data_IF_126233990404
#
_entry.id   IF_126233990404
#
_cell.length_a   1.000
_cell.length_b   1.000
_cell.length_c   1.000
_cell.angle_alpha   90.00
_cell.angle_beta   90.00
_cell.angle_gamma   90.00
#
_symmetry.space_group_name_H-M   'P 1'
#
loop_
_entity.id
_entity.type
_entity.pdbx_description
1 polymer ?
#
# COMPACT_ATOMS: atom_id res chain seq x y z
N UNK A 1 22.32 -18.36 6.69
CA UNK A 1 20.81 -18.07 7.64
C UNK A 1 20.18 -17.16 7.25
N UNK A 2 18.97 -17.45 6.74
CA UNK A 2 18.06 -16.23 6.46
C UNK A 2 17.92 -15.28 7.66
N UNK A 3 17.84 -13.71 7.26
CA UNK A 3 17.58 -12.59 8.23
C UNK A 3 16.61 -11.84 7.99
N UNK A 4 15.86 -11.48 8.56
CA UNK A 4 14.21 -10.44 8.61
C UNK A 4 14.10 -9.61 9.53
N UNK A 5 14.03 -8.53 9.06
CA UNK A 5 13.60 -7.53 9.63
C UNK A 5 12.44 -7.03 9.44
N UNK A 6 11.83 -7.19 10.72
CA UNK A 6 10.54 -6.50 10.90
C UNK A 6 10.72 -4.91 11.15
N UNK A 7 9.65 -4.18 11.04
CA UNK A 7 9.78 -2.40 10.82
C UNK A 7 8.22 -2.38 11.38
N UNK A 8 7.97 -1.61 12.62
CA UNK A 8 6.67 -1.50 13.25
C UNK A 8 7.06 0.20 13.31
N UNK A 9 6.41 1.13 12.77
CA UNK A 9 6.14 2.58 12.99
C UNK A 9 5.19 2.69 14.32
N UNK A 10 5.53 3.33 14.79
CA UNK A 10 5.10 3.90 15.80
C UNK A 10 4.26 5.62 16.30
N UNK A 11 3.11 5.74 16.13
CA UNK A 11 2.13 7.10 16.43
C UNK A 11 1.17 6.90 16.77
N UNK A 12 0.47 7.64 18.58
CA UNK A 12 -0.77 7.61 18.67
C UNK A 12 -1.78 6.06 18.94
N UNK A 13 -1.08 5.08 19.36
CA UNK A 13 -1.06 3.46 19.53
C UNK A 13 -1.26 2.84 20.35
N UNK A 14 -1.89 3.78 21.44
CA UNK A 14 -1.18 2.96 23.19
C UNK A 14 -2.76 2.33 23.49
N UNK A 15 -3.96 2.13 22.35
CA UNK A 15 -4.58 1.20 22.72
C UNK A 15 -4.89 -0.45 22.00
N UNK A 16 -3.45 -0.31 20.74
CA UNK A 16 -3.45 -1.48 19.95
C UNK A 16 -2.13 -2.11 20.18
N UNK A 17 -1.13 -1.30 20.74
CA UNK A 17 0.13 -1.47 20.13
C UNK A 17 0.98 -2.64 21.02
N UNK A 18 -0.26 -3.27 22.28
CA UNK A 18 0.44 -3.94 23.17
C UNK A 18 0.20 -5.52 22.44
N UNK A 19 -0.81 -5.65 22.21
CA UNK A 19 -1.44 -6.43 20.80
C UNK A 19 -0.43 -7.08 19.88
N UNK A 20 -0.09 -5.87 19.16
CA UNK A 20 0.99 -5.80 18.09
C UNK A 20 2.43 -6.47 18.39
N UNK A 21 3.00 -5.62 19.76
CA UNK A 21 4.25 -6.40 19.91
C UNK A 21 3.90 -7.69 20.46
N UNK A 22 3.11 -8.18 21.68
CA UNK A 22 3.04 -9.33 22.00
C UNK A 22 3.11 -10.66 20.76
N UNK A 23 2.44 -9.99 19.65
CA UNK A 23 2.43 -11.14 18.51
C UNK A 23 3.34 -11.42 17.88
N UNK A 24 4.43 -10.67 17.91
CA UNK A 24 6.04 -10.41 17.44
C UNK A 24 6.37 -11.23 18.17
N UNK A 25 6.58 -10.65 19.82
CA UNK A 25 7.10 -11.66 21.39
C UNK A 25 6.93 -13.06 20.92
N UNK A 26 5.44 -13.63 20.14
CA UNK A 26 4.97 -14.97 20.48
C UNK A 26 5.05 -15.64 19.39
N UNK A 27 5.75 -14.92 18.32
CA UNK A 27 6.49 -15.87 16.90
C UNK A 27 6.99 -16.74 17.32
N UNK A 28 6.78 -18.02 16.49
CA UNK A 28 7.62 -19.42 17.02
C UNK A 28 8.93 -19.08 16.36
N UNK A 29 10.16 -19.92 16.54
CA UNK A 29 11.19 -20.07 15.92
C UNK A 29 11.34 -20.85 14.42
N UNK A 30 11.50 -19.84 13.96
CA UNK A 30 11.45 -20.28 12.74
C UNK A 30 13.30 -20.75 11.94
N UNK A 31 14.02 -20.53 12.60
CA UNK A 31 15.52 -20.71 11.97
C UNK A 31 15.72 -19.74 11.25
N UNK A 32 15.44 -18.29 11.34
CA UNK A 32 15.74 -17.38 11.00
C UNK A 32 16.83 -16.17 11.82
N UNK A 33 17.13 -15.49 11.66
CA UNK A 33 17.70 -14.25 12.34
C UNK A 33 16.73 -13.63 12.37
N UNK A 34 16.07 -12.69 13.27
CA UNK A 34 14.68 -11.91 13.55
C UNK A 34 15.69 -10.76 14.03
N UNK A 35 15.36 -9.43 13.42
CA UNK A 35 15.51 -8.17 14.15
C UNK A 35 14.10 -7.25 14.12
N UNK A 36 13.79 -6.75 14.67
CA UNK A 36 12.40 -5.82 15.14
C UNK A 36 13.16 -4.44 15.43
N UNK A 37 12.60 -3.53 14.57
CA UNK A 37 12.72 -2.12 14.20
C UNK A 37 11.39 -1.35 15.10
N UNK A 38 11.43 -0.84 15.77
CA UNK A 38 10.57 -0.51 16.33
C UNK A 38 11.08 1.32 16.06
N UNK A 39 10.03 2.20 15.20
CA UNK A 39 10.16 3.39 15.04
C UNK A 39 8.79 4.31 15.88
N UNK A 40 9.65 5.04 17.02
CA UNK A 40 8.90 5.88 17.72
C UNK A 40 8.74 7.05 16.94
N UNK A 41 8.02 7.48 16.07
CA UNK A 41 7.42 9.11 15.36
C UNK A 41 6.95 10.44 16.64
N UNK A 42 7.63 10.15 17.20
CA UNK A 42 7.65 11.21 18.89
C UNK A 42 6.23 11.01 18.92
N UNK A 43 5.21 9.77 19.71
CA UNK A 43 3.81 9.70 20.12
C UNK A 43 3.59 10.28 21.29
N UNK A 44 2.93 11.10 21.85
CA UNK A 44 2.77 11.65 22.55
C UNK A 44 2.06 11.41 23.85
N UNK A 45 1.42 9.56 23.12
CA UNK A 45 0.71 8.89 24.33
C UNK A 45 1.58 8.27 24.85
N UNK A 46 1.32 6.90 25.97
CA UNK A 46 1.90 5.62 26.57
C UNK A 46 1.76 4.72 25.21
N UNK A 47 2.11 4.72 24.27
CA UNK A 47 2.67 3.63 23.37
C UNK A 47 4.15 3.01 23.50
N UNK A 48 5.03 4.17 23.69
CA UNK A 48 6.12 4.01 23.80
C UNK A 48 6.32 3.16 25.27
N UNK A 49 6.07 3.37 26.60
CA UNK A 49 5.96 2.78 27.71
C UNK A 49 5.27 1.68 27.85
N UNK A 50 3.97 1.00 26.88
CA UNK A 50 3.73 0.01 26.78
C UNK A 50 4.74 -0.88 25.65
N UNK A 51 5.64 -0.62 24.67
CA UNK A 51 6.41 -1.57 23.94
C UNK A 51 7.52 -1.37 25.24
N UNK A 52 7.92 -1.13 25.64
CA UNK A 52 9.13 -1.01 26.78
C UNK A 52 8.79 -2.12 27.69
N UNK A 53 7.53 -1.78 28.43
CA UNK A 53 7.12 -2.95 28.99
C UNK A 53 7.41 -4.48 28.67
N UNK A 54 6.66 -4.60 27.67
CA UNK A 54 6.95 -5.73 27.31
C UNK A 54 8.30 -6.23 26.65
N UNK A 55 8.97 -5.47 25.99
CA UNK A 55 10.48 -5.87 25.19
C UNK A 55 11.22 -6.03 26.65
N UNK A 56 11.80 -5.39 27.34
CA UNK A 56 12.51 -5.28 28.53
C UNK A 56 12.37 -6.81 29.00
N UNK A 57 10.97 -7.18 29.76
CA UNK A 57 10.87 -8.40 29.90
C UNK A 57 11.28 -10.05 28.81
N UNK A 58 11.30 -10.04 27.58
CA UNK A 58 11.35 -10.30 26.46
C UNK A 58 12.80 -11.27 26.72
N UNK A 59 13.10 -12.63 26.43
CA UNK A 59 14.11 -13.61 26.33
C UNK A 59 14.16 -14.33 25.65
N UNK A 60 13.58 -13.62 24.68
CA UNK A 60 13.58 -15.17 23.04
C UNK A 60 14.54 -14.20 21.78
N UNK A 61 14.40 -14.85 20.63
CA UNK A 61 15.48 -14.43 19.79
C UNK A 61 15.36 -13.52 18.94
N UNK A 62 14.37 -12.36 19.49
CA UNK A 62 14.08 -11.63 18.28
C UNK A 62 14.87 -9.90 19.23
N UNK A 63 15.99 -9.89 18.50
CA UNK A 63 16.78 -8.76 18.71
C UNK A 63 15.91 -7.19 18.34
N UNK A 64 15.65 -6.70 19.42
CA UNK A 64 14.76 -5.14 19.62
C UNK A 64 15.59 -4.28 19.35
N UNK A 65 15.74 -2.97 18.05
CA UNK A 65 16.16 -1.52 18.11
C UNK A 65 14.96 -0.77 18.21
N UNK A 66 15.22 0.52 18.47
CA UNK A 66 14.39 1.38 18.98
C UNK A 66 15.07 3.24 18.03
N UNK A 67 14.12 3.47 17.56
CA UNK A 67 14.29 4.65 16.75
C UNK A 67 13.17 5.60 16.78
N UNK A 68 13.97 6.94 17.55
CA UNK A 68 13.08 7.80 17.73
C UNK A 68 13.30 9.23 16.95
N UNK A 69 12.36 9.78 16.92
CA UNK A 69 12.04 10.87 15.87
C UNK A 69 12.04 12.04 17.11
N UNK A 70 12.51 13.36 16.89
CA UNK A 70 12.88 14.73 17.50
C UNK A 70 11.00 14.80 17.42
N UNK A 71 10.09 14.80 16.71
CA UNK A 71 9.00 14.96 16.31
C UNK A 71 7.94 14.12 15.50
N UNK A 72 7.07 14.86 15.03
CA UNK A 72 6.39 13.41 14.42
C UNK A 72 6.68 14.16 13.00
N UNK A 73 7.26 13.11 12.03
CA UNK A 73 7.02 13.14 10.54
C UNK A 73 6.63 12.38 9.49
N UNK A 74 5.41 11.46 10.05
CA UNK A 74 4.34 11.45 9.62
C UNK A 74 4.62 9.80 9.21
N UNK A 75 3.86 8.57 8.82
CA UNK A 75 4.37 7.36 8.46
C UNK A 75 5.17 7.06 7.62
N UNK A 76 5.40 7.60 6.57
CA UNK A 76 6.27 7.49 5.44
C UNK A 76 7.79 7.33 5.53
N UNK A 77 7.88 8.63 6.65
CA UNK A 77 9.48 8.82 7.78
C UNK A 77 9.51 8.02 8.00
N UNK A 78 8.38 7.35 8.91
CA UNK A 78 8.55 6.13 10.06
C UNK A 78 9.33 5.55 9.58
N UNK A 79 8.55 4.63 8.23
CA UNK A 79 8.93 3.24 7.72
C UNK A 79 10.33 3.49 6.98
N UNK A 80 10.60 4.55 6.42
CA UNK A 80 12.32 5.00 5.55
C UNK A 80 13.69 5.10 7.12
N UNK A 81 13.03 5.14 8.19
CA UNK A 81 14.14 5.77 8.95
C UNK A 81 14.29 4.09 9.30
N UNK A 82 13.10 3.44 9.55
CA UNK A 82 13.01 1.41 10.17
C UNK A 82 14.27 0.67 8.97
N UNK A 83 13.59 1.12 7.67
CA UNK A 83 14.15 0.84 6.21
C UNK A 83 16.01 0.91 6.37
N UNK A 84 16.63 2.66 7.02
CA UNK A 84 17.92 2.71 6.88
C UNK A 84 18.49 1.72 7.89
N UNK A 85 18.30 1.22 8.78
CA UNK A 85 18.28 0.84 9.95
C UNK A 85 18.12 -1.09 9.53
N UNK A 86 17.48 -1.54 8.79
CA UNK A 86 17.58 -2.61 8.38
C UNK A 86 18.99 -3.38 8.35
N UNK A 87 18.92 -4.44 8.75
CA UNK A 87 20.02 -5.30 8.45
C UNK A 87 20.00 -6.70 8.00
N UNK A 88 18.06 -6.96 7.82
CA UNK A 88 17.74 -8.48 7.30
C UNK A 88 18.34 -8.27 5.75
N UNK A 89 18.00 -9.80 5.18
CA UNK A 89 17.91 -10.35 3.81
C UNK A 89 16.49 -10.12 3.19
N UNK A 90 15.23 -9.98 4.49
CA UNK A 90 13.97 -9.40 3.90
C UNK A 90 13.66 -8.31 4.96
N UNK A 91 12.65 -7.56 4.78
CA UNK A 91 11.84 -6.90 5.43
C UNK A 91 10.45 -7.06 5.53
N UNK A 92 9.51 -6.93 6.58
CA UNK A 92 8.23 -6.83 6.85
C UNK A 92 7.64 -5.95 7.21
N UNK A 93 6.80 -5.03 6.94
CA UNK A 93 6.19 -4.00 7.81
C UNK A 93 4.80 -4.46 8.57
N UNK A 94 5.07 -4.05 9.91
CA UNK A 94 3.56 -4.31 10.62
C UNK A 94 3.20 -2.91 10.90
N UNK A 95 1.74 -2.78 10.72
CA UNK A 95 1.46 -1.57 11.35
C UNK A 95 1.11 -1.90 12.99
N UNK A 96 1.63 -0.78 13.55
CA UNK A 96 1.22 -0.69 14.89
C UNK A 96 -0.50 -0.72 15.82
N UNK A 97 -1.07 -0.79 14.95
CA UNK A 97 -2.93 -1.08 15.30
C UNK A 97 -3.47 -2.53 14.60
N UNK A 98 -2.26 -3.20 14.40
CA UNK A 98 -2.51 -4.68 13.37
C UNK A 98 -1.79 -5.70 14.26
N UNK A 99 -2.00 -7.06 14.28
CA UNK A 99 -1.09 -7.97 14.79
C UNK A 99 -0.75 -9.38 13.66
N UNK A 100 -0.13 -10.37 14.19
CA UNK A 100 0.39 -11.38 13.13
C UNK A 100 -0.19 -12.51 14.22
N UNK A 101 -0.57 -13.59 13.10
CA UNK A 101 -0.75 -15.11 13.86
C UNK A 101 0.73 -15.40 13.98
N UNK A 102 0.78 -16.79 15.22
CA UNK A 102 2.03 -16.69 15.79
C UNK A 102 2.90 -17.96 14.71
N UNK A 103 2.83 -18.17 13.55
CA UNK A 103 2.98 -18.94 13.08
C UNK A 103 3.83 -18.20 11.63
N UNK A 104 3.49 -16.96 11.44
CA UNK A 104 3.65 -15.95 10.20
C UNK A 104 5.08 -16.32 10.09
N UNK A 105 6.24 -15.67 11.04
CA UNK A 105 7.46 -16.10 10.86
C UNK A 105 8.11 -17.37 10.10
N UNK A 106 7.55 -18.53 10.70
CA UNK A 106 7.86 -19.85 10.06
C UNK A 106 7.32 -20.18 8.47
N UNK A 107 5.74 -19.96 8.76
CA UNK A 107 5.60 -19.32 7.06
C UNK A 107 6.32 -18.83 6.03
N UNK A 108 6.94 -17.91 6.24
CA UNK A 108 7.54 -16.84 4.98
C UNK A 108 8.97 -17.44 5.32
N UNK A 109 9.86 -18.03 6.26
CA UNK A 109 11.16 -18.56 6.74
C UNK A 109 11.06 -19.85 5.78
N UNK A 110 9.65 -20.70 5.86
CA UNK A 110 9.74 -21.84 5.23
C UNK A 110 9.52 -21.51 3.51
N UNK A 111 8.50 -20.65 2.75
CA UNK A 111 8.62 -20.29 1.40
C UNK A 111 9.62 -19.67 0.98
N UNK A 112 10.55 -18.84 1.65
CA UNK A 112 11.67 -18.57 0.81
C UNK A 112 13.03 -19.85 1.12
N UNK A 113 12.37 -20.59 2.00
CA UNK A 113 13.68 -22.00 1.87
C UNK A 113 12.97 -22.90 0.17
N UNK A 114 11.98 -23.02 0.33
CA UNK A 114 11.06 -23.41 -0.99
C UNK A 114 11.49 -22.86 -2.27
N UNK A 115 11.62 -21.35 -2.13
CA UNK A 115 11.94 -20.76 -3.67
C UNK A 115 12.92 -19.70 -2.98
N UNK A 116 14.17 -19.56 -2.98
CA UNK A 116 15.05 -19.08 -2.81
C UNK A 116 15.05 -17.83 -3.98
N UNK A 117 14.83 -18.10 -4.77
CA UNK A 117 15.26 -16.71 -5.93
C UNK A 117 13.84 -15.51 -5.78
N UNK A 118 12.58 -15.96 -5.21
CA UNK A 118 11.47 -15.07 -4.61
C UNK A 118 12.28 -13.29 -4.24
N UNK A 119 11.30 -12.32 -4.89
CA UNK A 119 11.75 -11.45 -4.55
C UNK A 119 10.62 -10.87 -3.61
N UNK A 120 9.41 -10.98 -3.44
CA UNK A 120 8.57 -11.14 -2.36
C UNK A 120 7.47 -11.88 -1.97
N UNK A 121 7.54 -12.46 -1.04
CA UNK A 121 5.98 -13.64 -0.62
C UNK A 121 5.25 -12.74 0.23
N UNK A 122 3.96 -12.66 -0.48
CA UNK A 122 2.62 -12.50 0.10
C UNK A 122 2.25 -13.60 0.85
N UNK A 123 1.15 -12.85 1.74
CA UNK A 123 0.21 -13.90 2.88
C UNK A 123 -0.96 -13.52 2.39
N UNK A 124 -1.92 -14.26 3.50
CA UNK A 124 -2.87 -13.52 2.86
C UNK A 124 -3.78 -12.47 4.41
N UNK A 125 -4.37 -11.66 4.21
CA UNK A 125 -4.67 -11.30 5.16
C UNK A 125 -6.11 -11.36 5.60
N UNK A 126 -6.29 -11.40 6.80
CA UNK A 126 -7.58 -11.51 7.28
C UNK A 126 -8.42 -10.05 8.33
N UNK A 127 -9.43 -9.88 8.04
CA UNK A 127 -10.15 -8.75 8.33
C UNK A 127 -10.35 -8.65 10.10
N UNK A 128 -10.69 -8.30 10.73
CA UNK A 128 -11.60 -8.75 12.35
C UNK A 128 -13.06 -8.13 12.09
N UNK A 129 -13.19 -7.07 11.59
CA UNK A 129 -14.80 -6.72 11.46
C UNK A 129 -15.35 -7.14 10.67
N UNK A 130 -14.95 -6.93 8.96
CA UNK A 130 -15.37 -8.05 8.05
C UNK A 130 -15.64 -9.67 8.41
N UNK A 131 -14.63 -10.14 9.16
CA UNK A 131 -14.39 -11.48 8.65
C UNK A 131 -14.30 -12.26 7.63
N UNK A 132 -13.09 -11.26 7.01
CA UNK A 132 -12.99 -11.46 5.48
C UNK A 132 -11.58 -11.84 5.97
N UNK A 133 -10.93 -12.93 4.27
CA UNK A 133 -9.96 -12.98 3.84
C UNK A 133 -9.04 -12.25 2.76
N UNK A 134 -8.33 -12.31 2.20
CA UNK A 134 -7.82 -12.19 0.80
C UNK A 134 -6.31 -11.99 0.89
N UNK A 135 -5.94 -12.56 -0.70
CA UNK A 135 -7.30 -13.24 -1.44
C UNK A 135 -7.73 -14.51 -1.18
N UNK A 136 -8.75 -14.69 -1.09
CA UNK A 136 -9.10 -15.84 -1.08
C UNK A 136 -9.30 -17.11 -2.41
N UNK A 137 -8.91 -16.75 -3.16
CA UNK A 137 -8.69 -17.68 -4.72
C UNK A 137 -7.52 -18.60 -4.25
N UNK A 138 -6.17 -18.49 -3.51
CA UNK A 138 -5.27 -18.56 -3.44
C UNK A 138 -5.25 -20.37 -2.09
N UNK A 139 -5.20 -21.19 -3.22
CA UNK A 139 -5.13 -22.58 -2.31
C UNK A 139 -3.92 -23.47 -1.95
N UNK A 140 -3.18 -22.85 -2.96
CA UNK A 140 -1.58 -23.35 -2.81
C UNK A 140 -0.57 -22.44 -3.31
N UNK A 141 0.66 -22.56 -2.69
CA UNK A 141 1.83 -21.80 -3.15
C UNK A 141 2.10 -21.27 -4.65
N UNK A 142 1.50 -20.36 -5.05
CA UNK A 142 1.68 -19.21 -6.29
C UNK A 142 2.84 -18.60 -6.73
N UNK A 143 3.77 -18.94 -7.80
CA UNK A 143 4.37 -17.99 -7.89
C UNK A 143 3.76 -17.16 -9.18
N UNK A 144 4.28 -16.04 -9.39
CA UNK A 144 3.76 -14.75 -10.26
C UNK A 144 4.72 -14.15 -10.61
N UNK A 145 4.71 -14.27 -12.37
CA UNK A 145 6.09 -13.73 -12.66
C UNK A 145 5.41 -11.59 -12.52
N UNK A 146 6.61 -10.73 -13.07
CA UNK A 146 6.32 -9.61 -13.36
C UNK A 146 5.32 -8.46 -13.85
N UNK A 147 4.78 -9.57 -15.33
CA UNK A 147 3.74 -9.10 -15.48
C UNK A 147 2.54 -9.49 -14.84
N UNK A 148 2.07 -10.72 -14.45
CA UNK A 148 0.92 -10.76 -14.07
C UNK A 148 1.03 -10.18 -12.15
N UNK A 149 1.84 -10.03 -11.39
CA UNK A 149 1.88 -9.15 -10.12
C UNK A 149 1.70 -7.77 -10.11
N UNK A 150 2.08 -7.05 -11.27
CA UNK A 150 1.92 -5.64 -11.71
C UNK A 150 0.26 -5.93 -12.22
N UNK A 151 -0.38 -6.90 -12.72
CA UNK A 151 -1.47 -6.61 -13.11
C UNK A 151 -2.72 -6.63 -12.25
N UNK A 152 -2.24 -8.18 -11.23
CA UNK A 152 -3.09 -7.92 -9.93
C UNK A 152 -3.06 -6.66 -8.86
N UNK A 153 -1.93 -5.87 -8.88
CA UNK A 153 -1.91 -4.84 -8.08
C UNK A 153 -3.01 -3.93 -8.20
N UNK A 154 -2.63 -3.39 -9.49
CA UNK A 154 -3.30 -2.38 -10.79
C UNK A 154 -4.77 -2.90 -10.33
N UNK A 155 -5.11 -4.46 -10.22
CA UNK A 155 -6.62 -4.81 -10.79
C UNK A 155 -7.44 -4.70 -9.31
N UNK A 156 -6.47 -4.62 -8.25
CA UNK A 156 -6.85 -5.36 -6.67
C UNK A 156 -7.55 -6.77 -6.64
N UNK A 157 -6.85 -7.21 -7.56
CA UNK A 157 -7.68 -8.87 -7.69
C UNK A 157 -6.69 -9.58 -6.05
N UNK A 158 -5.24 -9.89 -6.22
CA UNK A 158 -4.72 -10.92 -5.73
C UNK A 158 -3.77 -10.00 -5.02
N UNK A 159 -3.23 -8.96 -4.88
CA UNK A 159 -2.42 -8.37 -4.43
C UNK A 159 -2.80 -6.98 -4.01
N UNK A 160 -2.69 -6.27 -2.83
CA UNK A 160 -3.08 -4.88 -2.25
C UNK A 160 -1.55 -3.83 -2.30
N UNK A 161 -2.11 -2.66 -2.24
CA UNK A 161 -0.53 -1.74 -2.12
C UNK A 161 -0.13 -1.65 -1.04
N UNK A 162 -0.88 -2.29 0.06
CA UNK A 162 -0.52 -1.82 1.39
C UNK A 162 1.07 -2.88 1.49
N UNK A 163 1.81 -1.76 2.41
CA UNK A 163 3.27 -2.03 2.94
C UNK A 163 3.22 -3.51 3.71
N UNK A 164 2.20 -3.76 5.05
CA UNK A 164 2.30 -4.70 5.55
C UNK A 164 2.02 -6.46 4.61
N UNK A 165 1.87 -6.99 5.24
CA UNK A 165 1.51 -8.61 5.03
C UNK A 165 2.36 -8.87 3.25
N UNK A 166 3.77 -8.64 3.17
CA UNK A 166 4.81 -8.64 2.07
C UNK A 166 5.95 -8.89 2.85
N UNK A 167 6.63 -9.95 2.91
CA UNK A 167 7.92 -10.39 3.21
C UNK A 167 8.60 -10.07 1.58
N UNK A 168 9.93 -8.73 1.78
CA UNK A 168 10.14 -8.61 0.79
C UNK A 168 11.74 -8.10 0.65
N UNK A 169 12.36 -8.70 -0.22
CA UNK A 169 14.18 -8.32 -0.45
C UNK A 169 14.39 -6.72 -0.36
N UNK A 170 15.61 -7.04 0.61
CA UNK A 170 15.82 -5.67 1.43
C UNK A 170 16.59 -4.67 0.44
N UNK A 171 16.92 -5.60 -0.71
CA UNK A 171 17.30 -3.89 -1.43
C UNK A 171 16.98 -3.53 -2.21
N UNK A 172 15.41 -4.28 -2.87
CA UNK A 172 14.41 -3.90 -3.73
C UNK A 172 13.84 -2.59 -2.79
N UNK A 173 13.58 -2.59 -1.63
CA UNK A 173 13.02 -1.59 -0.35
C UNK A 173 13.99 -0.95 -0.58
N UNK A 174 14.98 -0.71 -0.04
CA UNK A 174 15.82 0.31 0.07
C UNK A 174 16.63 1.36 -0.94
N UNK A 175 16.28 0.83 -2.42
CA UNK A 175 16.00 1.10 -3.51
C UNK A 175 15.08 2.05 -3.88
N UNK A 176 13.72 1.85 -3.05
CA UNK A 176 12.50 2.46 -3.53
C UNK A 176 11.80 2.38 -2.47
N UNK A 177 11.77 3.82 -1.48
CA UNK A 177 11.40 4.46 -0.47
C UNK A 177 10.07 4.94 -0.14
N UNK A 178 9.66 5.18 0.39
CA UNK A 178 8.02 5.72 0.72
C UNK A 178 8.28 7.11 0.64
N UNK A 179 7.52 7.74 -0.08
CA UNK A 179 7.22 9.45 -0.61
C UNK A 179 7.10 10.23 1.15
N UNK A 180 7.54 11.22 1.33
CA UNK A 180 7.16 11.38 2.74
C UNK A 180 6.50 12.64 2.25
N UNK A 181 5.61 13.46 3.78
CA UNK A 181 4.79 14.31 3.71
C UNK A 181 3.14 14.31 2.79
N UNK A 182 2.69 12.61 2.44
CA UNK A 182 1.70 12.38 1.65
C UNK A 182 1.24 11.72 2.85
N UNK A 183 -0.50 11.04 2.53
CA UNK A 183 -0.81 10.05 3.15
C UNK A 183 -1.13 8.75 1.65
N UNK A 184 -1.67 7.99 2.16
CA UNK A 184 -2.11 6.63 0.71
C UNK A 184 -0.54 6.53 0.33
N UNK A 185 0.32 6.73 0.71
CA UNK A 185 1.89 6.50 0.29
C UNK A 185 2.14 5.11 -0.16
N UNK A 186 1.67 4.12 0.53
CA UNK A 186 1.68 2.92 0.02
C UNK A 186 1.16 2.95 -1.37
N UNK A 187 0.09 3.48 -2.39
CA UNK A 187 -0.18 3.79 -3.78
C UNK A 187 0.86 3.54 -4.36
N UNK A 188 1.45 4.82 -4.26
CA UNK A 188 2.55 4.96 -4.95
C UNK A 188 3.76 4.35 -4.64
N UNK A 189 4.30 4.02 -3.86
CA UNK A 189 5.40 3.24 -2.88
C UNK A 189 4.84 2.16 -3.96
N UNK A 190 3.84 0.63 -3.61
CA UNK A 190 3.90 0.01 -4.59
C UNK A 190 3.95 -0.21 -6.40
N UNK A 191 3.12 0.80 -6.77
CA UNK A 191 3.21 1.41 -8.35
C UNK A 191 5.22 0.74 -8.29
N UNK A 192 5.97 1.90 -7.72
CA UNK A 192 6.95 1.80 -8.17
C UNK A 192 8.06 0.38 -7.99
N UNK A 193 7.73 0.54 -6.76
CA UNK A 193 8.10 -1.11 -6.06
C UNK A 193 7.65 -2.03 -6.69
N UNK A 194 6.66 -2.50 -7.49
CA UNK A 194 6.49 -3.59 -8.14
C UNK A 194 6.81 -3.93 -9.75
N UNK A 195 7.30 -2.74 -10.27
CA UNK A 195 8.45 -2.19 -11.56
C UNK A 195 9.38 -3.28 -11.28
N UNK A 196 9.88 -3.17 -10.24
CA UNK A 196 11.29 -4.26 -9.79
C UNK A 196 11.68 -5.33 -9.21
N UNK A 197 10.09 -5.77 -9.09
CA UNK A 197 9.72 -7.25 -8.83
C UNK A 197 9.88 -8.13 -9.78
N UNK A 198 10.51 -9.14 -9.47
CA UNK A 198 10.56 -10.14 -10.92
C UNK A 198 9.91 -11.30 -10.70
N UNK A 199 9.92 -11.40 -9.36
CA UNK A 199 8.93 -12.93 -9.12
C UNK A 199 8.43 -12.74 -7.74
N UNK A 200 7.08 -12.96 -7.71
CA UNK A 200 6.27 -12.80 -6.52
C UNK A 200 5.84 -14.20 -6.23
N UNK A 201 6.01 -14.81 -4.69
CA UNK A 201 5.45 -16.30 -4.52
C UNK A 201 4.20 -15.86 -3.37
N UNK A 202 2.62 -15.76 -3.66
CA UNK A 202 1.66 -15.70 -2.73
C UNK A 202 1.45 -17.45 -2.25
N UNK A 203 1.54 -17.64 -0.69
CA UNK A 203 1.31 -18.16 0.03
C UNK A 203 -0.27 -18.40 0.94
N UNK A 204 -0.93 -19.75 0.43
CA UNK A 204 -2.22 -19.76 1.01
C UNK A 204 -2.45 -19.83 2.55
N UNK A 205 -1.87 -19.06 3.51
CA UNK A 205 -1.66 -18.79 5.00
C UNK A 205 -1.94 -17.74 5.51
N UNK A 206 -3.41 -17.30 6.15
CA UNK A 206 -3.03 -15.73 7.13
C UNK A 206 -1.94 -15.65 7.59
N UNK A 207 -1.23 -14.57 7.07
CA UNK A 207 0.26 -13.90 7.76
C UNK A 207 -0.08 -13.09 8.36
N UNK A 208 -1.81 -11.75 8.40
CA UNK A 208 -1.56 -11.09 8.95
C UNK A 208 -2.91 -10.42 9.12
N UNK A 209 -3.49 -9.72 10.30
CA UNK A 209 -4.08 -9.65 10.96
C UNK A 209 -4.43 -8.37 10.93
N UNK A 210 -5.75 -7.51 9.70
CA UNK A 210 -5.65 -6.35 10.34
C UNK A 210 -6.94 -5.57 10.46
N UNK A 211 -6.85 -5.11 11.55
CA UNK A 211 -7.40 -4.51 12.54
C UNK A 211 -8.46 -2.92 11.89
N UNK A 212 -9.66 -3.25 11.61
CA UNK A 212 -9.83 -1.87 11.08
C UNK A 212 -10.89 -1.31 11.01
N UNK A 213 -11.15 -1.42 12.85
CA UNK A 213 -11.91 -0.37 13.91
C UNK A 213 -11.05 0.78 14.48
N UNK A 214 -10.09 0.96 13.88
CA UNK A 214 -9.29 2.63 14.37
C UNK A 214 -10.02 3.81 14.27
N UNK A 215 -10.87 4.13 14.60
CA UNK A 215 -11.91 5.59 14.40
C UNK A 215 -10.63 7.09 13.12
N UNK A 216 -9.35 6.99 14.00
CA UNK A 216 -8.08 7.91 14.34
C UNK A 216 -7.59 7.39 12.76
N UNK A 217 -7.76 6.18 12.29
CA UNK A 217 -6.83 5.48 10.93
C UNK A 217 -6.77 6.77 10.25
N UNK A 218 -5.59 6.71 9.02
CA UNK A 218 -5.52 7.46 7.91
C UNK A 218 -6.78 7.14 6.68
N UNK A 219 -6.86 6.06 6.43
CA UNK A 219 -7.92 5.89 6.01
C UNK A 219 -9.86 6.37 6.44
N UNK A 220 -9.89 6.39 7.34
CA UNK A 220 -11.06 7.27 8.13
C UNK A 220 -10.84 8.76 8.29
N UNK A 221 -9.62 9.43 8.69
CA UNK A 221 -9.31 10.83 8.36
C UNK A 221 -9.25 11.16 6.80
N UNK A 222 -9.10 10.44 6.33
CA UNK A 222 -8.28 11.03 4.78
C UNK A 222 -9.54 11.94 3.92
N UNK A 223 -10.67 11.88 4.07
CA UNK A 223 -11.84 13.00 3.20
C UNK A 223 -12.35 14.24 4.22
N UNK A 224 -11.14 14.37 5.50
CA UNK A 224 -11.96 15.54 6.17
C UNK A 224 -11.23 16.33 5.77
N UNK A 225 -11.73 17.54 5.86
CA UNK A 225 -11.31 19.17 4.53
C UNK A 225 -10.29 19.59 4.76
N UNK A 226 -9.52 19.07 6.05
CA UNK A 226 -7.87 19.54 6.52
C UNK A 226 -6.96 18.66 5.42
N UNK A 227 -7.02 17.35 5.54
CA UNK A 227 -6.50 16.53 4.91
C UNK A 227 -6.79 16.45 3.23
N UNK A 228 -7.16 17.33 2.62
CA UNK A 228 -7.68 17.38 1.29
C UNK A 228 -6.76 17.64 0.64
N UNK A 229 -5.67 18.74 1.09
CA UNK A 229 -4.55 18.99 0.11
C UNK A 229 -3.18 17.86 0.33
N UNK A 230 -3.43 17.30 1.30
CA UNK A 230 -2.22 15.93 1.62
C UNK A 230 -2.56 15.17 0.91
N UNK A 231 -4.15 14.98 0.66
CA UNK A 231 -4.55 14.39 -0.34
C UNK A 231 -4.51 14.27 -1.77
N UNK A 232 -4.39 15.49 -2.29
CA UNK A 232 -4.37 16.29 -3.67
C UNK A 232 -2.59 15.93 -3.64
N UNK A 233 -1.55 15.97 -3.06
CA UNK A 233 -0.07 15.44 -3.16
C UNK A 233 0.37 14.38 -3.26
N UNK A 234 -0.69 13.43 -2.54
CA UNK A 234 -0.50 11.87 -3.13
C UNK A 234 -1.11 11.53 -4.45
N UNK A 235 -2.68 12.21 -5.06
CA UNK A 235 -2.51 11.45 -6.25
C UNK A 235 -1.71 12.86 -7.34
N UNK A 236 -1.20 13.78 -6.86
CA UNK A 236 -0.16 13.95 -7.98
C UNK A 236 0.91 12.98 -8.23
N UNK A 237 1.81 12.63 -6.95
CA UNK A 237 2.76 11.51 -7.20
C UNK A 237 2.66 10.11 -7.75
N UNK A 238 1.36 9.51 -7.37
CA UNK A 238 0.61 8.50 -8.52
C UNK A 238 0.88 8.75 -10.00
N UNK A 239 0.37 10.05 -10.44
CA UNK A 239 0.13 10.39 -11.55
C UNK A 239 1.32 10.57 -12.20
N UNK A 240 2.06 11.07 -11.08
CA UNK A 240 3.47 11.57 -12.08
C UNK A 240 4.22 10.19 -12.14
N UNK A 241 4.18 9.41 -11.24
CA UNK A 241 4.64 7.91 -11.15
C UNK A 241 4.52 7.18 -12.23
N UNK A 242 3.14 7.08 -12.94
CA UNK A 242 2.22 6.49 -14.09
C UNK A 242 2.44 7.49 -15.24
N UNK A 243 2.86 8.70 -15.42
CA UNK A 243 3.60 9.47 -16.26
C UNK A 243 4.53 9.53 -16.79
N UNK A 244 5.72 9.68 -15.74
CA UNK A 244 7.60 9.68 -15.75
C UNK A 244 7.98 7.81 -16.03
N UNK A 245 7.13 6.79 -15.70
CA UNK A 245 7.59 5.56 -15.51
C UNK A 245 6.62 4.32 -15.97
N UNK A 246 5.88 4.91 -16.64
CA UNK A 246 4.31 3.92 -17.10
C UNK A 246 4.98 1.87 -16.95
N UNK A 247 4.02 1.71 -16.96
CA UNK A 247 3.89 0.00 -17.49
C UNK A 247 3.36 0.39 -18.77
N UNK A 248 4.56 0.66 -19.84
CA UNK A 248 3.64 0.02 -20.91
C UNK A 248 3.12 -0.55 -21.17
N UNK A 249 3.21 -2.46 -21.17
CA UNK A 249 2.39 -3.12 -21.22
C UNK A 249 1.13 -3.22 -20.37
N UNK A 250 0.55 -2.69 -19.59
CA UNK A 250 -0.48 -2.43 -19.17
C UNK A 250 -0.74 -0.69 -18.22
N UNK A 251 -0.35 -0.30 -19.38
CA UNK A 251 -0.88 1.22 -19.77
C UNK A 251 -2.16 1.94 -19.16
N UNK A 252 -3.26 1.20 -20.08
CA UNK A 252 -4.80 1.37 -19.43
C UNK A 252 -4.73 0.88 -18.23
N UNK A 253 -4.56 -0.12 -17.28
CA UNK A 253 -4.44 -0.43 -16.18
C UNK A 253 -4.14 0.48 -15.20
N UNK A 254 -2.99 0.87 -15.16
CA UNK A 254 -2.40 2.17 -14.93
C UNK A 254 -3.04 3.38 -14.61
N UNK A 255 -3.86 3.62 -15.74
CA UNK A 255 -4.65 4.86 -15.46
C UNK A 255 -5.57 4.94 -14.71
N UNK A 256 -6.35 3.20 -14.68
CA UNK A 256 -7.97 2.80 -14.29
C UNK A 256 -6.93 3.22 -12.54
N UNK A 257 -6.01 2.30 -12.43
CA UNK A 257 -5.51 2.56 -10.92
C UNK A 257 -5.60 4.11 -10.49
N UNK A 258 -4.74 4.91 -10.99
CA UNK A 258 -4.54 5.81 -10.79
C UNK A 258 -6.18 7.06 -10.66
N UNK A 259 -7.16 6.53 -11.53
CA UNK A 259 -8.58 7.08 -11.59
C UNK A 259 -9.03 6.70 -9.84
N UNK A 260 -8.71 5.50 -9.37
CA UNK A 260 -9.57 5.36 -7.88
C UNK A 260 -8.65 6.00 -6.76
N UNK A 261 -7.60 7.34 -7.14
CA UNK A 261 -6.82 7.40 -5.88
C UNK A 261 -7.92 8.95 -6.53
N UNK A 262 -7.61 9.16 -7.53
CA UNK A 262 -8.19 10.59 -8.21
C UNK A 262 -9.70 11.33 -8.06
N UNK A 263 -10.21 10.40 -8.40
CA UNK A 263 -11.88 11.03 -8.29
C UNK A 263 -12.40 11.35 -6.66
N UNK A 264 -11.69 10.09 -5.73
CA UNK A 264 -12.18 10.66 -4.24
C UNK A 264 -11.83 12.84 -3.69
N UNK A 265 -10.47 12.94 -4.44
CA UNK A 265 -9.89 14.07 -3.57
C UNK A 265 -10.60 15.04 -4.74
N UNK A 266 -10.95 14.97 -5.89
CA UNK A 266 -11.62 15.98 -6.64
C UNK A 266 -13.28 16.27 -6.66
N UNK A 267 -13.95 15.02 -6.34
CA UNK A 267 -15.31 15.64 -5.35
C UNK A 267 -15.17 16.01 -4.26
N UNK A 268 -14.16 15.90 -3.00
CA UNK A 268 -14.41 16.14 -2.00
C UNK A 268 -13.71 17.89 -2.41
N UNK A 269 -12.85 18.31 -3.15
CA UNK A 269 -12.51 19.38 -4.16
C UNK A 269 -13.79 20.52 -4.39
N UNK A 270 -14.90 19.92 -5.11
CA UNK A 270 -15.97 20.19 -5.30
C UNK A 270 -17.16 20.60 -4.60
N UNK A 271 -16.89 19.74 -3.53
CA UNK A 271 -18.02 19.85 -2.37
C UNK A 271 -17.74 20.43 -1.66
N UNK A 272 -16.78 20.58 -1.06
CA UNK A 272 -16.09 22.02 -0.19
C UNK A 272 -15.57 23.81 -1.42
N UNK A 273 -15.82 23.56 -2.64
CA UNK A 273 -15.51 24.73 -3.04
C UNK A 273 -13.68 25.26 -2.56
N UNK A 274 -12.99 24.61 -2.73
CA UNK A 274 -11.44 24.53 -2.55
C UNK A 274 -11.24 25.19 -3.86
N UNK A 275 -10.40 26.14 -3.40
CA UNK A 275 -9.49 26.90 -4.35
C UNK A 275 -7.99 26.96 -4.12
N UNK A 276 -7.49 25.92 -4.16
CA UNK A 276 -5.58 26.19 -3.75
C UNK A 276 -4.70 25.32 -5.14
N UNK A 277 -3.33 25.23 -4.42
CA UNK A 277 -2.11 25.79 -5.41
C UNK A 277 -2.25 24.12 -5.35
N UNK A 278 -2.53 23.38 -4.77
CA UNK A 278 -2.56 21.81 -4.96
C UNK A 278 -3.44 21.29 -5.96
N UNK A 279 -4.77 22.06 -6.28
CA UNK A 279 -5.45 21.67 -7.29
C UNK A 279 -5.56 22.02 -8.55
N UNK A 280 -4.03 23.21 -8.41
CA UNK A 280 -3.75 23.90 -10.02
C UNK A 280 -2.73 22.49 -10.38
N UNK A 281 -1.78 21.73 -9.57
CA UNK A 281 -1.02 21.10 -9.96
C UNK A 281 -1.97 19.49 -10.71
N UNK A 282 -3.10 19.42 -9.70
CA UNK A 282 -4.01 18.19 -10.32
C UNK A 282 -4.57 18.20 -11.57
N UNK A 283 -5.00 20.00 -11.96
CA UNK A 283 -5.52 20.41 -13.51
C UNK A 283 -4.22 20.49 -14.28
N UNK A 284 -2.98 20.56 -13.97
CA UNK A 284 -2.13 19.87 -14.85
C UNK A 284 -1.81 18.77 -15.40
N UNK A 285 -1.44 17.68 -14.08
CA UNK A 285 -1.29 16.41 -14.13
C UNK A 285 -2.60 15.74 -15.35
N UNK A 286 -3.96 16.07 -15.21
CA UNK A 286 -5.15 15.93 -15.81
C UNK A 286 -4.47 16.05 -17.12
N UNK A 287 -4.01 17.23 -17.47
CA UNK A 287 -3.64 17.70 -19.29
C UNK A 287 -2.79 16.69 -19.66
N UNK A 288 -1.78 16.57 -18.56
CA UNK A 288 -0.40 15.72 -19.28
C UNK A 288 -1.04 14.18 -19.69
N UNK A 289 -2.03 14.01 -18.37
CA UNK A 289 -2.70 12.57 -18.75
C UNK A 289 -3.49 12.36 -20.15
N UNK A 290 -4.08 13.36 -20.51
CA UNK A 290 -5.02 13.80 -21.34
C UNK A 290 -4.06 13.25 -22.70
N UNK A 291 -3.04 14.68 -23.00
CA UNK A 291 -1.94 14.38 -23.77
C UNK A 291 -1.20 13.43 -24.32
N UNK A 292 -0.85 12.80 -23.41
CA UNK A 292 0.02 11.77 -23.18
C UNK A 292 -0.34 10.50 -23.76
N UNK A 293 -1.55 10.44 -23.41
CA UNK A 293 -2.94 9.08 -23.37
C UNK A 293 -2.86 9.44 -25.19
N UNK A 294 -3.72 10.29 -25.78
CA UNK A 294 -3.89 11.05 -26.80
C UNK A 294 -2.81 10.34 -28.21
N UNK A 295 -1.65 11.16 -27.61
CA UNK A 295 0.00 10.88 -27.96
C UNK A 295 0.14 9.47 -28.32
N UNK A 296 0.00 8.74 -27.45
CA UNK A 296 0.09 6.71 -27.29
C UNK A 296 -1.24 5.97 -28.53
N UNK A 297 -1.98 7.05 -29.14
CA UNK A 297 -2.93 6.77 -30.37
C UNK A 297 -4.44 5.95 -29.47
N UNK A 298 -4.41 6.24 -27.82
CA UNK A 298 -5.33 5.44 -27.24
C UNK A 298 -6.94 6.66 -26.98
N UNK A 299 -7.30 6.41 -27.87
CA UNK A 299 -8.16 7.84 -28.00
C UNK A 299 -9.55 7.55 -26.94
N UNK A 300 -10.24 6.02 -27.29
CA UNK A 300 -11.08 5.82 -26.19
C UNK A 300 -10.68 5.72 -24.56
N UNK A 301 -9.44 5.62 -24.49
CA UNK A 301 -8.97 5.90 -23.17
C UNK A 301 -8.63 7.30 -22.88
N UNK A 302 -8.46 8.26 -23.66
CA UNK A 302 -8.30 9.89 -23.61
C UNK A 302 -10.05 10.41 -23.47
N UNK A 303 -10.28 9.54 -24.06
CA UNK A 303 -12.27 10.11 -24.17
C UNK A 303 -12.82 10.11 -22.53
N UNK A 304 -12.26 8.66 -21.82
CA UNK A 304 -12.83 7.91 -20.90
C UNK A 304 -12.09 8.95 -19.64
N UNK A 305 -10.68 10.02 -20.08
CA UNK A 305 -10.27 10.91 -18.82
C UNK A 305 -10.93 12.16 -18.99
N UNK A 306 -11.28 11.99 -20.35
CA UNK A 306 -12.14 13.20 -20.39
C UNK A 306 -13.30 13.86 -19.72
N UNK A 307 -13.93 12.37 -19.53
CA UNK A 307 -15.68 12.36 -19.37
C UNK A 307 -15.26 12.01 -18.04
N UNK A 308 -14.56 11.67 -17.40
CA UNK A 308 -14.78 11.32 -15.85
C UNK A 308 -13.92 12.75 -15.21
N UNK A 309 -12.98 13.15 -15.61
CA UNK A 309 -12.83 14.76 -14.91
C UNK A 309 -12.90 15.87 -15.30
N UNK A 310 -14.49 16.07 -16.35
CA UNK A 310 -15.07 17.18 -16.90
C UNK A 310 -15.79 17.51 -15.28
N UNK A 311 -16.16 18.63 -15.05
CA UNK A 311 -17.03 19.23 -14.08
C UNK A 311 -18.38 19.14 -14.06
N UNK A 312 -19.01 19.13 -15.35
CA UNK A 312 -20.54 18.71 -15.30
C UNK A 312 -20.85 17.33 -15.10
N UNK A 313 -20.17 16.46 -16.06
CA UNK A 313 -20.57 14.98 -16.02
C UNK A 313 -20.33 14.48 -14.60
N UNK A 314 -19.40 15.17 -13.58
CA UNK A 314 -19.08 14.68 -12.04
C UNK A 314 -20.55 14.88 -11.23
N UNK A 315 -20.85 16.19 -11.60
CA UNK A 315 -22.59 16.50 -10.69
C UNK A 315 -23.77 15.82 -11.33
N UNK A 316 -23.48 15.20 -13.12
CA UNK A 316 -24.75 14.10 -13.46
C UNK A 316 -24.31 12.80 -12.96
N UNK A 317 -22.95 12.44 -12.06
CA UNK A 317 -23.15 11.29 -11.61
C UNK A 317 -22.97 12.05 -9.70
N UNK A 318 -24.58 11.72 -9.36
CA UNK A 318 -25.11 11.55 -8.13
C UNK A 318 -23.84 10.75 -7.05
N UNK A 319 -23.23 11.31 -6.21
CA UNK A 319 -22.23 10.26 -5.28
C UNK A 319 -22.74 8.93 -5.06
N UNK A 320 -24.20 9.15 -4.81
CA UNK A 320 -24.44 7.48 -4.66
C UNK A 320 -24.62 6.61 -5.64
N UNK A 321 -25.20 7.27 -6.97
CA UNK A 321 -24.67 6.44 -8.07
C UNK A 321 -23.38 5.91 -8.42
N UNK A 322 -22.45 7.06 -8.64
CA UNK A 322 -21.18 6.70 -8.18
C UNK A 322 -20.54 5.85 -7.53
N UNK A 323 -21.02 5.28 -6.12
CA UNK A 323 -20.03 4.33 -5.21
C UNK A 323 -20.97 3.16 -5.27
N UNK A 324 -22.10 2.93 -5.85
CA UNK A 324 -23.50 2.32 -6.26
C UNK A 324 -22.38 1.33 -7.53
N UNK A 325 -22.04 2.10 -8.80
CA UNK A 325 -21.55 1.64 -9.93
C UNK A 325 -20.13 1.98 -10.39
N UNK A 326 -19.40 2.29 -9.10
CA UNK A 326 -17.75 1.92 -9.08
C UNK A 326 -17.66 0.61 -9.77
N UNK A 327 -18.26 -0.55 -9.25
CA UNK A 327 -17.60 -1.65 -9.84
C UNK A 327 -17.99 -2.11 -11.59
N UNK A 328 -19.48 -1.26 -11.35
CA UNK A 328 -19.49 -0.97 -13.34
C UNK A 328 -18.81 -0.23 -14.02
N UNK A 329 -18.53 0.98 -13.61
CA UNK A 329 -17.68 1.77 -13.75
C UNK A 329 -16.36 0.80 -14.42
N UNK A 330 -15.74 0.25 -13.42
CA UNK A 330 -14.34 -0.26 -13.38
C UNK A 330 -14.83 -1.80 -14.45
N UNK A 331 -16.04 -1.82 -14.27
CA UNK A 331 -16.02 -3.28 -15.23
C UNK A 331 -16.63 -2.96 -16.46
N UNK A 332 -17.05 -2.01 -16.87
CA UNK A 332 -16.99 -0.65 -18.18
C UNK A 332 -15.42 -0.56 -18.91
N UNK A 333 -14.72 -0.15 -18.26
CA UNK A 333 -13.14 0.38 -18.21
C UNK A 333 -12.65 -1.03 -18.64
N UNK A 334 -12.38 -2.21 -17.93
CA UNK A 334 -11.79 -3.52 -17.89
C UNK A 334 -12.21 -3.73 -19.56
N UNK A 335 -13.72 -3.81 -19.82
CA UNK A 335 -13.87 -4.32 -20.63
C UNK A 335 -13.44 -3.62 -21.79
N UNK A 336 -13.70 -2.63 -21.49
CA UNK A 336 -12.62 -1.30 -22.81
C UNK A 336 -11.45 -1.82 -23.27
N UNK A 337 -10.95 -1.73 -21.75
CA UNK A 337 -9.29 -2.21 -21.92
C UNK A 337 -8.97 -3.42 -22.63
N UNK A 338 -9.94 -4.68 -22.01
CA UNK A 338 -9.71 -5.61 -22.59
C UNK A 338 -10.13 -5.73 -24.32
N UNK A 339 -11.67 -5.40 -24.74
CA UNK A 339 -11.64 -5.10 -25.99
C UNK A 339 -10.59 -4.07 -27.30
N UNK A 340 -10.14 -3.26 -26.25
CA UNK A 340 -9.13 -2.61 -27.44
C UNK A 340 -7.55 -3.28 -27.33
N UNK A 341 -7.28 -3.93 -26.35
CA UNK A 341 -5.73 -4.88 -26.25
C UNK A 341 -6.70 -6.39 -27.70
N UNK A 342 -7.52 -6.60 -27.61
CA UNK A 342 -7.88 -7.43 -28.83
C UNK A 342 -7.98 -7.13 -30.11
N UNK A 343 -8.32 -5.87 -30.25
CA UNK A 343 -8.50 -4.99 -32.04
C UNK A 343 -6.99 -4.21 -32.55
N UNK A 344 -5.78 -4.96 -31.51
CA UNK A 344 -4.91 -4.20 -31.64
C UNK A 344 -4.15 -3.01 -32.22
N UNK A 345 -5.23 -2.04 -31.12
CA UNK A 345 -5.33 -0.47 -31.23
C UNK A 345 -4.55 0.00 -29.98
#
# INVERSE_FOLDING_TARGET
MISITIIVPVYKVEQYVEKCIQSILEQENCGASIECIIVDDCSPDNSMSIIHSLVDNYHGCIKFNFIKHKQNKGLSAARNSGIDSAHGDYILFVDSDDWLPTDTLSKFANAIHNNPNTDVIIGIRYKTKEKDVFPNEITKDTLFDNYQIRKYLLNYQIVTCSAWNKLIKSHIIKNNKFHEGIIFEDTTWAYCLFKEIKTALIIPYVTYIYENVHPCSIANTANKKENISIHFKSVSYIGNAILDAPYEDLYADSIIYFFRYFLVPLRLQYEYNLDNEDFKEVKQLRKRLVLTTLRKGKLFLTLFIIILTYPPTFYMFNIGWVRRHYYIIEKIGRVIANFLEKIHL
#
